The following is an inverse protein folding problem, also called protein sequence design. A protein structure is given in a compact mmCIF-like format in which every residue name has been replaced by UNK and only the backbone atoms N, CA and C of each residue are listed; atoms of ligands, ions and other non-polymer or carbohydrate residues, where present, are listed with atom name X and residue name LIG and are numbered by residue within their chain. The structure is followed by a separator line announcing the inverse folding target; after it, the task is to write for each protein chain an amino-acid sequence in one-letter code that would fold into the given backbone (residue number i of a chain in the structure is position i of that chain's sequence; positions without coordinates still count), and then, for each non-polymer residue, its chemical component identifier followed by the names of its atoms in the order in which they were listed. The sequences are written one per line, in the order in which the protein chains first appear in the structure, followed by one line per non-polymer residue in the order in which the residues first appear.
data_IF_545324706498
#
_entry.id   IF_545324706498
#
_cell.length_a   1.000
_cell.length_b   1.000
_cell.length_c   1.000
_cell.angle_alpha   90.00
_cell.angle_beta   90.00
_cell.angle_gamma   90.00
#
_symmetry.space_group_name_H-M   'P 1'
#
loop_
_entity.id
_entity.type
_entity.pdbx_description
1 polymer ?
#
# COMPACT_ATOMS: atom_id res chain seq x y z
N UNK A 1 -13.81 -18.56 4.48
CA UNK A 1 -12.62 -19.45 4.15
C UNK A 1 -11.56 -18.48 4.59
N UNK A 2 -10.29 -18.84 5.75
CA UNK A 2 -9.13 -18.19 5.94
C UNK A 2 -8.30 -18.60 5.06
N UNK A 3 -8.40 -18.10 3.76
CA UNK A 3 -7.02 -18.03 2.74
C UNK A 3 -5.42 -18.42 3.60
N UNK A 4 -5.57 -17.39 4.33
CA UNK A 4 -4.00 -17.99 4.57
C UNK A 4 -3.83 -19.03 5.50
N UNK A 5 -4.92 -19.96 5.61
CA UNK A 5 -4.71 -21.11 6.76
C UNK A 5 -3.58 -22.36 6.17
N UNK A 6 -3.41 -22.09 5.05
CA UNK A 6 -2.71 -23.01 4.26
C UNK A 6 -1.47 -22.80 4.30
N UNK A 7 -0.72 -21.36 4.39
CA UNK A 7 0.52 -20.76 4.61
C UNK A 7 1.35 -21.25 5.72
N UNK A 8 2.25 -21.29 5.66
CA UNK A 8 3.18 -21.61 6.77
C UNK A 8 3.39 -19.98 7.32
N UNK A 9 4.09 -20.15 8.92
CA UNK A 9 4.48 -18.67 9.61
C UNK A 9 5.41 -18.01 8.55
N UNK A 10 6.48 -18.75 7.96
CA UNK A 10 7.67 -18.09 6.95
C UNK A 10 6.93 -17.65 5.88
N UNK A 11 6.11 -18.34 5.33
CA UNK A 11 5.55 -17.88 4.01
C UNK A 11 4.47 -16.13 4.52
N UNK A 12 3.61 -16.57 5.50
CA UNK A 12 2.79 -15.60 6.09
C UNK A 12 2.98 -14.32 6.40
N UNK A 13 4.69 -14.01 6.93
CA UNK A 13 5.94 -13.38 6.84
C UNK A 13 6.15 -12.63 5.96
N UNK A 14 6.44 -13.58 4.70
CA UNK A 14 7.07 -13.38 3.61
C UNK A 14 5.78 -12.17 2.90
N UNK A 15 4.98 -12.99 2.68
CA UNK A 15 4.02 -12.41 2.03
C UNK A 15 3.70 -10.85 2.54
N UNK A 16 3.62 -11.11 3.90
CA UNK A 16 3.42 -9.50 4.47
C UNK A 16 4.52 -8.62 4.20
N UNK A 17 5.86 -9.32 3.92
CA UNK A 17 6.98 -7.90 3.45
C UNK A 17 6.73 -7.78 2.16
N UNK A 18 6.12 -8.49 0.92
CA UNK A 18 5.69 -8.64 -0.26
C UNK A 18 4.77 -7.48 -0.22
N UNK A 19 4.11 -7.24 0.32
CA UNK A 19 2.48 -6.88 0.20
C UNK A 19 2.92 -5.20 1.20
N UNK A 20 3.79 -4.94 1.82
CA UNK A 20 4.06 -3.85 2.01
C UNK A 20 4.68 -3.48 1.29
N UNK A 21 5.98 -4.40 0.54
CA UNK A 21 6.88 -3.57 -0.48
C UNK A 21 5.79 -3.15 -1.88
N UNK A 22 5.11 -3.45 -1.95
CA UNK A 22 4.31 -3.18 -3.02
C UNK A 22 3.33 -2.14 -2.98
N UNK A 23 2.59 -1.77 -1.37
CA UNK A 23 2.22 -0.71 -1.03
C UNK A 23 2.79 0.58 -0.90
N UNK A 24 4.65 0.50 -0.67
CA UNK A 24 5.09 1.48 -0.78
C UNK A 24 5.90 1.99 -1.91
N UNK A 25 5.40 1.04 -3.16
CA UNK A 25 6.26 0.99 -4.31
C UNK A 25 5.12 1.92 -4.94
N UNK A 26 3.32 2.09 -4.79
CA UNK A 26 2.66 2.84 -4.96
C UNK A 26 2.87 4.18 -4.73
N UNK A 27 2.86 4.15 -3.11
CA UNK A 27 3.17 5.75 -2.02
C UNK A 27 4.43 6.41 -2.74
N UNK A 28 5.42 5.73 -3.46
CA UNK A 28 6.23 6.40 -4.28
C UNK A 28 6.14 7.04 -5.38
N UNK A 29 5.49 6.11 -6.28
CA UNK A 29 4.89 6.68 -7.38
C UNK A 29 3.83 7.65 -7.47
N UNK A 30 3.55 7.87 -6.31
CA UNK A 30 1.67 8.64 -6.05
C UNK A 30 3.05 10.16 -6.31
N UNK A 31 4.23 9.87 -4.94
CA UNK A 31 5.02 11.48 -4.51
C UNK A 31 5.65 11.79 -5.60
N UNK A 32 5.88 11.01 -6.47
CA UNK A 32 6.87 11.29 -8.00
C UNK A 32 5.78 12.18 -8.63
N UNK A 33 4.80 11.87 -9.45
CA UNK A 33 3.65 12.04 -9.93
C UNK A 33 3.27 13.71 -9.25
N UNK A 34 2.93 13.26 -7.96
CA UNK A 34 2.76 14.91 -7.05
C UNK A 34 4.20 16.18 -7.44
N UNK A 35 5.18 15.63 -7.28
CA UNK A 35 6.43 16.60 -7.83
C UNK A 35 6.44 16.87 -9.03
N UNK A 36 6.33 15.77 -9.99
CA UNK A 36 6.24 16.45 -11.15
C UNK A 36 5.28 17.18 -11.57
N UNK A 37 4.17 17.56 -11.17
CA UNK A 37 2.86 17.83 -11.37
C UNK A 37 3.71 19.81 -10.33
N UNK A 38 3.85 19.90 -9.46
CA UNK A 38 4.62 21.17 -8.77
C UNK A 38 5.55 21.55 -9.46
N UNK A 39 6.52 20.89 -10.09
CA UNK A 39 7.74 20.93 -10.93
C UNK A 39 7.21 21.90 -12.37
N UNK A 40 5.84 21.34 -12.69
CA UNK A 40 5.15 21.47 -14.41
C UNK A 40 4.88 23.19 -14.15
N UNK A 41 4.55 23.24 -12.77
CA UNK A 41 3.57 24.51 -12.51
C UNK A 41 4.10 25.35 -11.99
N UNK A 42 5.06 25.15 -10.64
CA UNK A 42 5.95 26.29 -10.46
C UNK A 42 7.48 27.16 -11.74
N UNK A 43 7.37 25.66 -11.89
CA UNK A 43 9.20 25.62 -12.56
C UNK A 43 8.85 26.24 -14.04
N UNK A 44 8.09 25.44 -15.38
CA UNK A 44 7.36 25.91 -16.50
C UNK A 44 6.51 26.85 -16.57
N UNK A 45 6.12 27.15 -15.61
CA UNK A 45 4.96 28.48 -15.96
C UNK A 45 3.50 27.57 -16.50
N UNK A 46 3.06 26.72 -16.45
CA UNK A 46 2.29 25.58 -17.11
C UNK A 46 0.72 25.88 -15.77
N UNK A 47 -0.17 26.84 -16.60
CA UNK A 47 -1.19 26.61 -16.05
C UNK A 47 -2.35 26.12 -15.58
N UNK A 48 -1.93 24.66 -14.47
CA UNK A 48 -2.55 23.49 -14.62
C UNK A 48 -3.55 23.68 -13.43
N UNK A 49 -4.73 23.23 -14.05
CA UNK A 49 -5.97 23.49 -13.44
C UNK A 49 -6.55 22.39 -12.55
N UNK A 50 -6.34 22.79 -11.09
CA UNK A 50 -6.45 22.20 -9.99
C UNK A 50 -7.35 20.71 -10.39
N UNK A 51 -8.25 20.84 -10.89
CA UNK A 51 -9.16 19.24 -11.61
C UNK A 51 -8.30 18.30 -11.87
N UNK A 52 -7.11 18.41 -12.81
CA UNK A 52 -6.14 17.59 -12.92
C UNK A 52 -5.79 16.87 -12.02
N UNK A 53 -5.30 17.55 -11.14
CA UNK A 53 -4.97 17.00 -9.80
C UNK A 53 -5.98 15.91 -8.69
N UNK A 54 -7.73 15.94 -9.15
CA UNK A 54 -8.65 15.24 -8.80
C UNK A 54 -7.62 13.85 -8.69
N UNK A 55 -7.32 13.40 -9.66
CA UNK A 55 -7.02 11.47 -9.70
C UNK A 55 -5.76 11.38 -8.81
N UNK A 56 -5.37 11.93 -8.56
CA UNK A 56 -4.12 11.83 -7.66
C UNK A 56 -4.61 11.67 -5.92
N UNK A 57 -5.91 12.31 -5.65
CA UNK A 57 -6.47 12.82 -4.97
C UNK A 57 -7.39 11.57 -3.97
N UNK A 58 -8.00 11.01 -5.31
CA UNK A 58 -8.74 9.18 -5.14
C UNK A 58 -7.93 8.16 -5.24
N UNK A 59 -6.95 8.15 -5.83
CA UNK A 59 -5.59 7.66 -5.82
C UNK A 59 -5.47 6.41 -4.42
N UNK A 60 -5.76 7.07 -3.19
CA UNK A 60 -5.60 6.75 -2.21
C UNK A 60 -6.46 4.77 -1.77
N UNK A 61 -7.78 5.42 -2.27
CA UNK A 61 -8.89 4.86 -2.05
C UNK A 61 -8.24 3.07 -2.74
N UNK A 62 -8.04 3.27 -3.57
CA UNK A 62 -7.60 2.09 -4.24
C UNK A 62 -6.52 1.07 -3.87
N UNK A 63 -5.91 1.44 -2.66
CA UNK A 63 -5.08 0.90 -1.65
C UNK A 63 -6.02 0.33 -0.88
N UNK A 64 -6.74 0.13 -0.27
CA UNK A 64 -7.61 0.17 0.77
C UNK A 64 -7.44 -1.31 0.82
N UNK A 65 -8.00 -2.40 0.11
CA UNK A 65 -7.77 -3.38 -0.07
C UNK A 65 -6.79 -4.30 0.43
N UNK A 66 -5.72 -3.64 -0.33
CA UNK A 66 -3.96 -3.61 0.40
C UNK A 66 -3.83 -3.50 1.84
N UNK A 67 -4.22 -3.01 2.72
CA UNK A 67 -4.47 -2.32 3.62
C UNK A 67 -4.85 -3.65 4.92
N UNK A 68 -6.18 -3.95 3.93
CA UNK A 68 -7.07 -4.67 4.48
C UNK A 68 -6.61 -5.96 4.51
N UNK A 69 -5.62 -6.47 3.30
CA UNK A 69 -4.89 -7.42 3.61
C UNK A 69 -3.74 -7.74 4.56
N UNK A 70 -2.65 -6.54 4.81
CA UNK A 70 -1.96 -6.34 5.74
C UNK A 70 -2.42 -6.77 7.10
N UNK A 71 -3.60 -6.56 7.14
CA UNK A 71 -3.95 -6.15 8.56
C UNK A 71 -4.42 -7.79 9.27
N UNK A 72 -5.41 -8.40 7.91
CA UNK A 72 -5.55 -9.74 8.18
C UNK A 72 -4.30 -10.34 8.21
N UNK A 73 -2.81 -10.71 7.63
CA UNK A 73 -1.75 -11.03 7.38
C UNK A 73 -1.13 -10.59 8.85
N UNK A 74 -1.30 -9.54 10.00
CA UNK A 74 -0.83 -9.27 10.77
C UNK A 74 -1.97 -10.00 11.76
N UNK A 75 -2.78 -10.27 12.10
CA UNK A 75 -3.65 -11.25 12.65
C UNK A 75 -3.57 -12.14 13.05
N UNK A 76 -3.30 -12.89 11.99
CA UNK A 76 -3.12 -14.71 11.41
C UNK A 76 -1.65 -14.77 12.13
N UNK A 77 -0.53 -14.15 11.45
CA UNK A 77 0.84 -13.90 12.52
C UNK A 77 0.56 -14.16 13.79
N UNK A 78 0.21 -13.00 14.69
CA UNK A 78 -0.08 -12.74 15.80
C UNK A 78 -0.89 -14.28 16.62
N UNK A 79 -1.70 -14.48 15.83
CA UNK A 79 -2.18 -15.86 16.64
C UNK A 79 -1.69 -17.00 16.92
N UNK A 80 -0.68 -17.16 15.56
CA UNK A 80 0.22 -18.30 15.49
C UNK A 80 1.00 -18.60 16.01
N UNK A 81 1.76 -17.04 16.73
CA UNK A 81 2.73 -16.59 16.94
C UNK A 81 2.86 -17.13 18.76
N UNK A 82 1.44 -16.58 18.96
CA UNK A 82 0.51 -16.51 20.71
C UNK A 82 0.78 -18.41 21.07
N UNK A 83 0.06 -19.09 19.27
CA UNK A 83 -0.65 -20.53 19.86
C UNK A 83 1.07 -21.39 20.00
N UNK A 84 2.21 -20.94 18.97
CA UNK A 84 3.00 -21.29 19.25
C UNK A 84 4.23 -21.38 20.26
N UNK A 85 3.42 -20.50 21.60
CA UNK A 85 4.41 -20.65 22.54
C UNK A 85 3.74 -21.13 23.67
N UNK A 86 2.49 -21.85 23.47
CA UNK A 86 1.80 -22.74 24.73
C UNK A 86 2.68 -24.30 24.24
#
# INVERSE_FOLDING_TARGET
MNQFSKLSLEELIKKKSTTKGVLIGFVTIAVIIALLFAYLHFFMGKHIKIVTLVPLFILPITWVPIFITIKSLNEEIAIRKSKNQL
#
